data_IF_317221276528
#
_entry.id   IF_317221276528
#
_cell.length_a   1.000
_cell.length_b   1.000
_cell.length_c   1.000
_cell.angle_alpha   90.00
_cell.angle_beta   90.00
_cell.angle_gamma   90.00
#
_symmetry.space_group_name_H-M   'P 1'
#
loop_
_entity.id
_entity.type
_entity.pdbx_description
1 polymer ?
#
# COMPACT_ATOMS: atom_id res chain seq x y z
N UNK A 1 5.87 11.48 20.94
CA UNK A 1 6.44 11.92 19.20
C UNK A 1 6.66 10.61 18.75
N UNK A 2 6.27 10.73 17.45
CA UNK A 2 6.20 9.11 16.52
C UNK A 2 7.98 8.95 16.44
N UNK A 3 7.80 7.70 16.64
CA UNK A 3 8.91 6.75 16.02
C UNK A 3 9.63 6.43 14.28
N UNK A 4 11.01 6.30 14.03
CA UNK A 4 11.33 6.36 13.23
C UNK A 4 12.01 4.98 12.78
N UNK A 5 11.70 4.01 12.39
CA UNK A 5 12.41 2.88 11.86
C UNK A 5 13.26 2.59 10.45
N UNK A 6 14.75 2.36 10.63
CA UNK A 6 15.43 2.38 9.51
C UNK A 6 15.32 0.84 9.07
N UNK A 7 15.58 0.24 10.34
CA UNK A 7 15.62 -1.28 9.73
C UNK A 7 14.34 -2.27 9.52
N UNK A 8 13.96 -2.98 8.14
CA UNK A 8 13.30 -3.72 7.85
C UNK A 8 12.98 -4.54 9.11
N UNK A 9 14.00 -5.41 9.57
CA UNK A 9 13.78 -6.76 10.40
C UNK A 9 12.64 -6.42 11.65
N UNK A 10 13.78 -4.80 11.92
CA UNK A 10 12.91 -4.70 13.20
C UNK A 10 10.97 -3.71 12.97
N UNK A 11 10.95 -3.26 11.95
CA UNK A 11 9.38 -2.91 11.66
C UNK A 11 8.99 -4.54 11.14
N UNK A 12 9.25 -5.42 11.06
CA UNK A 12 8.57 -6.75 10.73
C UNK A 12 8.16 -7.43 12.52
N UNK A 13 9.06 -7.35 13.11
CA UNK A 13 9.14 -7.33 14.29
C UNK A 13 8.03 -6.55 15.31
N UNK A 14 8.09 -5.16 15.18
CA UNK A 14 6.93 -4.57 15.36
C UNK A 14 5.57 -4.94 14.94
N UNK A 15 5.40 -5.29 13.30
CA UNK A 15 4.24 -5.50 12.91
C UNK A 15 3.62 -6.91 13.55
N UNK A 16 4.21 -7.57 14.22
CA UNK A 16 3.78 -9.25 14.60
C UNK A 16 3.16 -8.75 15.99
N UNK A 17 3.41 -7.68 16.61
CA UNK A 17 3.67 -7.69 17.73
C UNK A 17 2.17 -7.31 18.14
N UNK A 18 1.72 -8.03 19.30
CA UNK A 18 -0.03 -7.71 19.42
C UNK A 18 -0.47 -5.97 19.99
N UNK A 19 0.01 -5.52 19.98
CA UNK A 19 0.30 -4.18 20.18
C UNK A 19 -0.49 -3.20 18.97
N UNK A 20 0.01 -3.76 17.71
CA UNK A 20 0.07 -2.95 16.24
C UNK A 20 -1.47 -3.28 15.57
N UNK A 21 -2.09 -2.08 15.79
CA UNK A 21 -3.74 -2.29 15.39
C UNK A 21 -3.91 -1.89 13.84
N UNK A 22 -3.14 -1.16 13.01
CA UNK A 22 -2.74 -0.61 11.59
C UNK A 22 -2.29 -0.52 11.09
N UNK A 23 -1.45 -0.60 10.00
CA UNK A 23 -0.80 -0.49 8.80
C UNK A 23 -1.45 0.50 7.65
N UNK A 24 -0.53 1.95 7.74
CA UNK A 24 -0.84 2.43 6.58
C UNK A 24 0.37 2.59 5.88
N UNK A 25 -0.03 2.23 4.26
CA UNK A 25 0.69 2.25 3.63
C UNK A 25 0.68 4.14 2.77
N UNK A 26 1.60 4.92 2.93
CA UNK A 26 1.61 5.60 2.15
C UNK A 26 2.51 6.00 1.16
N UNK A 27 2.22 6.29 -0.25
CA UNK A 27 3.52 6.76 -1.15
C UNK A 27 3.54 8.06 -1.57
N UNK A 28 4.52 8.27 -1.76
CA UNK A 28 4.92 9.76 -1.74
C UNK A 28 5.75 10.19 -2.49
N UNK A 29 5.61 10.62 -3.78
CA UNK A 29 6.49 10.13 -5.45
C UNK A 29 7.18 8.77 -5.32
N UNK A 30 8.47 8.43 -5.29
CA UNK A 30 9.45 7.42 -5.41
C UNK A 30 9.38 6.90 -3.62
N UNK A 31 9.38 7.57 -2.73
CA UNK A 31 9.47 7.11 -2.04
C UNK A 31 7.67 6.49 -0.59
N UNK A 32 8.05 5.23 -1.03
CA UNK A 32 6.87 4.78 0.29
C UNK A 32 7.42 4.41 1.54
N UNK A 33 6.24 5.28 2.42
CA UNK A 33 6.32 5.30 3.83
C UNK A 33 5.76 4.26 4.59
N UNK A 34 5.60 3.35 5.22
CA UNK A 34 4.97 2.46 6.15
C UNK A 34 4.75 2.75 7.39
N UNK A 35 3.01 2.90 7.39
CA UNK A 35 2.99 3.72 8.62
C UNK A 35 2.16 2.69 9.95
N UNK A 36 2.86 2.09 11.00
CA UNK A 36 2.40 1.48 12.19
C UNK A 36 1.33 2.48 12.76
N UNK A 37 0.29 2.09 13.57
CA UNK A 37 -0.36 2.42 14.81
C UNK A 37 -0.24 1.32 15.53
N UNK A 38 0.49 1.85 16.94
CA UNK A 38 0.56 1.02 17.94
C UNK A 38 -0.04 1.21 19.03
N UNK A 39 -0.10 0.84 19.94
CA UNK A 39 -0.70 1.58 21.42
C UNK A 39 -0.63 2.68 21.75
N UNK A 40 1.17 2.76 21.64
CA UNK A 40 1.20 3.98 22.16
C UNK A 40 1.70 4.98 21.19
N UNK A 41 2.68 4.85 19.97
CA UNK A 41 3.29 5.44 18.95
C UNK A 41 3.19 4.77 17.58
N UNK A 42 3.22 5.87 16.81
CA UNK A 42 3.39 5.24 15.30
C UNK A 42 4.53 5.36 14.71
N UNK A 43 5.13 4.13 14.66
CA UNK A 43 6.30 3.84 13.84
C UNK A 43 5.83 4.14 12.22
N UNK A 44 7.26 4.97 11.61
CA UNK A 44 7.57 4.99 10.60
C UNK A 44 8.40 4.21 9.75
N UNK A 45 8.48 3.36 8.72
CA UNK A 45 9.49 2.77 7.80
C UNK A 45 9.77 3.83 6.74
N UNK A 46 10.61 4.29 5.92
CA UNK A 46 10.85 4.54 4.27
C UNK A 46 11.48 4.17 3.71
N UNK A 47 10.97 3.89 2.79
CA UNK A 47 11.35 2.85 1.46
C UNK A 47 11.71 3.68 0.60
N UNK A 48 13.15 3.27 -0.17
CA UNK A 48 13.48 4.56 -1.57
C UNK A 48 12.94 3.63 -2.71
N UNK A 49 13.16 2.16 -2.79
CA UNK A 49 13.08 1.15 -3.99
C UNK A 49 11.47 1.03 -3.57
N UNK A 50 10.99 0.70 -4.94
CA UNK A 50 9.41 0.37 -4.94
C UNK A 50 9.39 -1.16 -4.76
N UNK A 51 10.47 -1.40 -5.62
CA UNK A 51 10.21 -3.26 -5.69
C UNK A 51 10.23 -4.13 -4.64
N UNK A 52 11.64 -3.20 -3.55
CA UNK A 52 11.58 -3.98 -2.30
C UNK A 52 10.03 -3.61 -0.96
N UNK A 53 9.66 -2.35 -1.56
CA UNK A 53 8.06 -1.97 -1.23
C UNK A 53 7.19 -2.79 -1.48
N UNK A 54 6.62 -3.58 -2.45
CA UNK A 54 5.96 -4.22 -3.33
C UNK A 54 5.97 -5.65 -2.37
N UNK A 55 7.27 -6.16 -2.00
CA UNK A 55 7.33 -7.55 -0.98
C UNK A 55 7.01 -6.86 -0.01
N UNK A 56 7.61 -6.05 0.52
CA UNK A 56 7.66 -5.99 1.74
C UNK A 56 5.75 -5.92 2.44
N UNK A 57 5.01 -5.60 0.84
CA UNK A 57 3.32 -5.50 0.99
C UNK A 57 2.81 -7.10 1.17
N UNK A 58 3.93 -7.35 0.70
CA UNK A 58 3.36 -8.88 0.02
C UNK A 58 3.85 -9.92 2.01
N UNK A 59 4.58 -9.65 2.15
CA UNK A 59 5.15 -10.44 3.38
C UNK A 59 4.14 -10.14 4.81
N UNK A 60 3.25 -8.91 4.68
CA UNK A 60 2.79 -8.74 5.74
C UNK A 60 1.14 -9.52 5.44
N UNK A 61 0.47 -9.95 6.59
CA UNK A 61 -0.40 -10.82 6.69
C UNK A 61 -1.77 -10.33 6.77
N UNK A 62 -2.56 -10.28 5.43
CA UNK A 62 -3.93 -9.70 5.58
C UNK A 62 -4.97 -9.65 6.37
N UNK A 63 -5.06 -10.53 7.66
CA UNK A 63 -5.59 -10.88 8.55
C UNK A 63 -5.29 -10.02 10.21
N UNK A 64 -4.21 -9.84 10.25
CA UNK A 64 -4.35 -9.05 11.62
C UNK A 64 -3.98 -7.48 10.92
N UNK A 65 -3.61 -6.89 10.13
CA UNK A 65 -3.41 -5.94 9.91
C UNK A 65 -4.34 -5.03 8.72
N UNK A 66 -5.31 -4.35 8.98
CA UNK A 66 -6.21 -3.93 7.93
C UNK A 66 -5.37 -2.78 7.21
N UNK A 67 -4.69 -3.39 6.16
CA UNK A 67 -4.30 -2.40 5.11
C UNK A 67 -5.31 -1.20 4.36
N UNK A 68 -5.24 -0.50 4.76
CA UNK A 68 -6.35 0.80 4.26
C UNK A 68 -5.19 1.71 3.30
N UNK A 69 -5.01 1.21 2.39
CA UNK A 69 -4.69 1.82 1.05
C UNK A 69 -5.36 3.03 0.70
N UNK A 70 -4.97 4.16 0.69
CA UNK A 70 -5.80 5.20 0.82
C UNK A 70 -5.46 5.72 -0.13
N UNK A 71 -5.44 5.21 -1.56
CA UNK A 71 -4.98 5.78 -2.67
C UNK A 71 -5.90 7.06 -3.03
N UNK A 72 -5.09 7.97 -2.42
CA UNK A 72 -5.49 9.21 -2.92
C UNK A 72 -4.84 9.84 -4.12
N UNK A 73 -5.51 9.45 -5.35
CA UNK A 73 -5.68 10.27 -6.49
C UNK A 73 -6.98 10.23 -7.31
N UNK A 74 -7.84 11.38 -6.45
CA UNK A 74 -9.44 11.11 -7.37
C UNK A 74 -8.45 12.84 -7.99
N UNK A 75 -8.05 12.72 -8.88
CA UNK A 75 -8.04 13.64 -10.15
C UNK A 75 -9.32 13.62 -10.93
N UNK A 76 -10.00 14.80 -10.62
CA UNK A 76 -11.46 15.00 -11.32
C UNK A 76 -10.60 15.83 -12.74
N UNK A 77 -11.18 14.90 -13.82
CA UNK A 77 -11.55 15.70 -14.40
C UNK A 77 -12.72 14.86 -15.47
N UNK A 78 -13.56 15.21 -15.29
CA UNK A 78 -14.77 14.68 -16.08
C UNK A 78 -14.87 14.50 -17.52
N UNK A 79 -15.36 13.72 -18.15
CA UNK A 79 -16.78 13.62 -18.60
C UNK A 79 -17.18 12.74 -19.41
N UNK A 80 -18.30 11.90 -19.29
CA UNK A 80 -19.36 11.47 -20.38
C UNK A 80 -19.69 9.77 -19.38
N UNK A 81 -21.18 10.33 -19.16
CA UNK A 81 -21.97 9.07 -18.50
C UNK A 81 -22.67 8.02 -19.78
N UNK A 82 -22.22 7.06 -19.60
CA UNK A 82 -22.90 5.84 -20.18
C UNK A 82 -22.47 4.37 -19.64
N UNK A 83 -21.26 3.88 -18.97
CA UNK A 83 -21.21 2.46 -18.79
C UNK A 83 -20.47 2.33 -17.71
N UNK A 84 -21.25 2.88 -16.76
CA UNK A 84 -20.70 2.47 -14.89
C UNK A 84 -21.55 1.58 -14.51
N UNK A 85 -21.31 0.51 -15.33
CA UNK A 85 -22.14 -1.01 -14.51
C UNK A 85 -21.03 -1.73 -15.54
N UNK A 86 -19.71 -2.21 -14.63
CA UNK A 86 -19.03 -3.36 -14.53
C UNK A 86 -17.90 -2.86 -13.35
N UNK A 87 -18.46 -3.08 -12.05
CA UNK A 87 -17.75 -3.05 -10.78
C UNK A 87 -16.50 -3.93 -10.82
N UNK A 88 -15.86 -4.04 -12.16
CA UNK A 88 -14.16 -4.33 -11.58
C UNK A 88 -13.56 -4.11 -10.77
N UNK A 89 -13.68 -4.48 -9.29
CA UNK A 89 -12.91 -4.78 -8.12
C UNK A 89 -11.11 -4.95 -8.45
N UNK A 90 -10.65 -4.16 -9.40
CA UNK A 90 -9.39 -4.59 -9.56
C UNK A 90 -8.50 -3.65 -8.76
N UNK A 91 -7.71 -4.04 -7.79
CA UNK A 91 -6.81 -3.70 -6.73
C UNK A 91 -5.96 -3.29 -8.08
N UNK A 92 -5.80 -1.94 -8.57
CA UNK A 92 -4.44 -1.61 -8.99
C UNK A 92 -3.28 -1.76 -8.39
N UNK A 93 -2.31 -2.68 -9.00
CA UNK A 93 -1.30 -2.78 -8.21
C UNK A 93 0.25 -3.59 -9.27
N UNK A 94 -0.47 -4.55 -10.25
CA UNK A 94 0.06 -5.16 -11.28
C UNK A 94 -0.39 -4.24 -13.10
N UNK A 95 0.53 -3.13 -13.16
CA UNK A 95 0.53 -2.48 -14.44
C UNK A 95 1.51 -3.36 -15.23
N UNK A 96 1.86 -4.58 -15.13
CA UNK A 96 3.50 -5.10 -16.17
C UNK A 96 2.80 -6.23 -16.57
N UNK A 97 0.84 -6.68 -16.59
CA UNK A 97 0.67 -8.01 -17.27
C UNK A 97 -0.43 -7.90 -18.27
N UNK A 98 -1.00 -6.63 -18.53
CA UNK A 98 -1.74 -6.24 -19.71
C UNK A 98 -1.45 -5.72 -20.97
N UNK A 99 -0.07 -6.13 -21.32
CA UNK A 99 -0.02 -5.60 -22.79
C UNK A 99 0.50 -6.96 -23.40
N UNK A 100 0.02 -8.02 -23.13
CA UNK A 100 0.12 -9.15 -24.04
C UNK A 100 -1.61 -9.76 -24.01
N UNK A 101 -2.50 -8.84 -23.99
CA UNK A 101 -3.81 -9.36 -24.05
C UNK A 101 -4.59 -8.47 -25.51
N UNK A 102 -3.71 -7.37 -25.72
CA UNK A 102 -4.78 -6.59 -26.61
C UNK A 102 -4.01 -6.66 -27.97
N UNK A 103 -3.38 -7.07 -28.40
CA UNK A 103 -2.78 -7.79 -29.47
C UNK A 103 -3.47 -9.20 -30.44
N UNK A 104 -4.76 -9.84 -30.02
CA UNK A 104 -5.31 -11.07 -29.96
C UNK A 104 -6.54 -10.87 -30.29
N UNK A 105 -7.31 -10.01 -30.93
CA UNK A 105 -8.57 -9.39 -31.90
C UNK A 105 -8.28 -9.26 -32.87
#
# INVERSE_FOLDING_TARGET
QPRQVSDIKDFLEIARRKDARSANIKKTGHITKFKLRCSSYLYTLSIKDPAKAKKLKETLPPSTLAFRCFHGELSRHLISDRLALLFCRHSPQDRDHCLNFIMAI
#
